data_IF_533551914057
#
_entry.id   IF_533551914057
#
_cell.length_a   1.000
_cell.length_b   1.000
_cell.length_c   1.000
_cell.angle_alpha   90.00
_cell.angle_beta   90.00
_cell.angle_gamma   90.00
#
_symmetry.space_group_name_H-M   'P 1'
#
loop_
_entity.id
_entity.type
_entity.pdbx_description
1 polymer ?
#
# COMPACT_ATOMS: atom_id res chain seq x y z
N UNK A 1 21.07 -4.40 4.25
CA UNK A 1 20.45 -5.36 3.36
C UNK A 1 19.40 -6.13 4.21
N UNK A 2 19.80 -6.64 5.56
CA UNK A 2 18.61 -7.35 5.91
C UNK A 2 16.93 -6.54 6.05
N UNK A 3 17.22 -5.26 6.47
CA UNK A 3 15.99 -4.29 6.63
C UNK A 3 15.22 -4.41 5.20
N UNK A 4 15.86 -4.51 3.91
CA UNK A 4 14.65 -4.51 2.89
C UNK A 4 14.60 -5.69 2.64
N UNK A 5 15.12 -6.97 2.66
CA UNK A 5 15.11 -8.23 2.56
C UNK A 5 13.94 -8.58 3.90
N UNK A 6 13.28 -7.91 4.94
CA UNK A 6 12.59 -8.08 6.23
C UNK A 6 11.05 -6.97 5.46
N UNK A 7 11.45 -5.86 4.79
CA UNK A 7 10.28 -5.13 4.32
C UNK A 7 9.75 -5.77 3.29
N UNK A 8 10.51 -6.23 2.24
CA UNK A 8 9.59 -7.20 1.26
C UNK A 8 9.03 -8.17 1.48
N UNK A 9 9.48 -8.89 2.64
CA UNK A 9 8.52 -10.13 3.27
C UNK A 9 7.57 -9.85 3.83
N UNK A 10 7.58 -9.15 4.55
CA UNK A 10 6.54 -8.27 5.50
C UNK A 10 5.31 -7.60 4.43
N UNK A 11 5.78 -6.86 3.31
CA UNK A 11 4.74 -6.56 2.52
C UNK A 11 4.39 -7.55 1.52
N UNK A 12 4.68 -9.00 0.83
CA UNK A 12 4.42 -10.28 0.60
C UNK A 12 3.46 -10.96 1.53
N UNK A 13 3.96 -10.80 3.20
CA UNK A 13 2.69 -11.26 4.39
C UNK A 13 1.74 -10.80 4.29
N UNK A 14 1.52 -9.41 4.04
CA UNK A 14 0.20 -8.52 4.61
C UNK A 14 -0.67 -8.97 2.68
N UNK A 15 -0.62 -9.41 1.96
CA UNK A 15 -1.55 -10.10 0.83
C UNK A 15 -1.67 -11.04 1.03
N UNK A 16 -0.97 -11.97 1.40
CA UNK A 16 -1.59 -13.44 2.12
C UNK A 16 -2.75 -13.38 3.03
N UNK A 17 -1.97 -12.63 4.06
CA UNK A 17 -2.67 -12.63 4.94
C UNK A 17 -4.43 -11.97 4.86
N UNK A 18 -4.42 -10.89 3.68
CA UNK A 18 -6.00 -10.73 3.42
C UNK A 18 -6.26 -11.36 2.11
N UNK A 19 -6.12 -12.12 1.82
CA UNK A 19 -6.23 -13.31 1.02
C UNK A 19 -6.95 -14.91 1.82
N UNK A 20 -5.88 -15.48 3.25
CA UNK A 20 -6.30 -16.20 4.04
C UNK A 20 -7.30 -15.82 5.05
N UNK A 21 -8.00 -14.55 5.25
CA UNK A 21 -8.65 -13.71 6.19
C UNK A 21 -9.99 -13.97 4.77
N UNK A 22 -9.83 -12.98 3.54
CA UNK A 22 -10.81 -13.96 2.87
C UNK A 22 -11.24 -15.30 2.82
N UNK A 23 -10.40 -16.16 2.50
CA UNK A 23 -10.79 -17.46 2.84
C UNK A 23 -11.55 -18.24 3.79
N UNK A 24 -11.81 -17.48 5.19
CA UNK A 24 -11.82 -17.41 6.03
C UNK A 24 -13.27 -16.72 6.36
N UNK A 25 -13.41 -15.70 5.79
CA UNK A 25 -14.66 -15.04 6.01
C UNK A 25 -14.49 -13.75 6.98
N UNK A 26 -13.29 -13.69 7.48
CA UNK A 26 -12.64 -12.96 8.36
C UNK A 26 -13.21 -11.09 7.97
N UNK A 27 -13.40 -10.58 8.71
CA UNK A 27 -13.85 -9.10 8.50
C UNK A 27 -12.11 -8.14 7.58
N UNK A 28 -12.29 -7.83 6.56
CA UNK A 28 -10.78 -7.50 6.58
C UNK A 28 -10.11 -6.52 7.43
N UNK A 29 -10.87 -5.77 7.81
CA UNK A 29 -10.85 -4.34 9.13
C UNK A 29 -10.23 -4.64 10.45
N UNK A 30 -10.28 -6.60 10.63
CA UNK A 30 -9.73 -7.15 11.88
C UNK A 30 -8.25 -7.45 11.52
N UNK A 31 -7.65 -7.77 10.93
CA UNK A 31 -6.39 -7.79 10.62
C UNK A 31 -5.78 -6.85 10.37
N UNK A 32 -5.90 -5.49 9.90
CA UNK A 32 -5.91 -4.15 9.87
C UNK A 32 -5.50 -3.36 11.71
N UNK A 33 -6.76 -3.52 12.15
CA UNK A 33 -6.84 -2.87 13.61
C UNK A 33 -5.15 -4.18 14.69
N UNK A 34 -5.35 -5.45 14.38
CA UNK A 34 -4.64 -6.49 14.85
C UNK A 34 -2.91 -5.63 14.42
N UNK A 35 -2.90 -5.06 13.27
CA UNK A 35 -1.71 -4.16 12.66
C UNK A 35 -1.11 -3.81 13.09
N UNK A 36 -1.81 -2.67 13.66
CA UNK A 36 -1.58 -1.22 13.99
C UNK A 36 -1.24 -1.66 15.34
N UNK A 37 -1.94 -2.23 15.99
CA UNK A 37 -1.89 -2.56 17.53
C UNK A 37 -0.40 -3.14 18.05
N UNK A 38 0.21 -3.93 17.26
CA UNK A 38 1.34 -4.30 16.89
C UNK A 38 2.54 -3.64 16.60
N UNK A 39 2.11 -3.00 15.53
CA UNK A 39 3.26 -2.14 15.00
C UNK A 39 2.69 -0.92 16.01
N UNK A 40 2.30 -0.48 16.78
CA UNK A 40 2.20 0.82 17.77
C UNK A 40 2.98 0.39 19.29
N UNK A 41 2.84 -0.85 19.70
CA UNK A 41 3.10 -1.62 20.61
C UNK A 41 5.25 -1.74 20.06
N UNK A 42 5.56 -1.96 19.37
CA UNK A 42 6.64 -2.50 18.72
C UNK A 42 6.78 -0.88 18.69
N UNK A 43 6.54 -0.03 18.24
CA UNK A 43 7.24 1.19 18.11
C UNK A 43 7.62 1.88 19.04
N UNK A 44 6.77 1.58 20.25
CA UNK A 44 7.03 2.18 21.55
C UNK A 44 7.99 1.27 22.10
N UNK A 45 7.99 0.01 22.34
CA UNK A 45 9.02 -0.56 22.75
C UNK A 45 10.70 -0.62 22.62
N UNK A 46 10.03 -0.22 20.83
CA UNK A 46 11.86 -0.05 20.12
C UNK A 46 12.48 1.19 20.33
N UNK A 47 11.14 2.03 20.79
CA UNK A 47 11.97 3.58 20.48
C UNK A 47 12.80 3.80 21.59
N UNK A 48 12.74 2.85 22.88
CA UNK A 48 13.66 3.17 24.18
C UNK A 48 13.13 4.53 24.59
N UNK A 49 11.83 5.16 24.51
CA UNK A 49 11.76 6.78 25.37
C UNK A 49 11.29 5.75 26.25
N UNK A 50 11.42 6.58 27.46
CA UNK A 50 10.93 6.69 28.61
C UNK A 50 9.56 7.89 28.78
N UNK A 51 8.63 7.21 29.42
CA UNK A 51 7.52 8.32 29.91
C UNK A 51 8.10 9.59 29.52
N UNK A 52 8.76 10.12 30.82
CA UNK A 52 8.92 11.67 30.42
C UNK A 52 9.17 12.42 29.29
N UNK A 53 10.40 11.35 28.92
CA UNK A 53 10.82 11.65 27.28
C UNK A 53 9.71 12.31 26.37
N UNK A 54 8.53 11.13 26.47
CA UNK A 54 7.31 11.45 25.39
C UNK A 54 6.69 12.38 25.99
N UNK A 55 6.39 12.91 26.86
CA UNK A 55 5.98 14.17 27.74
C UNK A 55 6.63 15.51 27.15
N UNK A 56 7.94 15.63 26.54
CA UNK A 56 8.76 16.80 26.13
C UNK A 56 8.55 16.23 24.95
N UNK A 57 8.23 15.93 23.77
CA UNK A 57 8.12 15.84 22.20
C UNK A 57 7.13 16.96 22.43
N UNK A 58 7.20 17.40 21.13
CA UNK A 58 6.17 19.12 20.45
C UNK A 58 5.11 18.20 19.67
N UNK A 59 3.84 18.75 20.30
CA UNK A 59 2.32 18.23 20.10
C UNK A 59 2.38 18.27 18.24
N UNK A 60 2.88 19.19 17.66
CA UNK A 60 3.15 19.73 16.17
C UNK A 60 2.89 18.14 15.35
N UNK A 61 3.70 17.38 15.48
CA UNK A 61 3.30 16.10 14.68
C UNK A 61 2.41 15.13 15.01
N UNK A 62 1.20 15.73 15.78
CA UNK A 62 -0.16 14.14 15.92
C UNK A 62 -0.83 14.58 15.13
N UNK A 63 -1.02 16.10 14.46
CA UNK A 63 -2.27 16.44 13.04
C UNK A 63 -1.73 15.76 12.05
N UNK A 64 -0.36 15.78 11.70
CA UNK A 64 0.22 15.21 10.22
C UNK A 64 0.10 13.62 10.41
N UNK A 65 0.47 13.14 11.78
CA UNK A 65 -0.16 11.54 11.86
C UNK A 65 -1.00 11.09 11.98
N UNK A 66 -2.23 11.88 12.75
CA UNK A 66 -3.57 11.53 12.24
C UNK A 66 -3.70 11.33 11.38
N UNK A 67 -3.56 12.41 9.87
CA UNK A 67 -3.58 12.33 8.62
C UNK A 67 -3.13 11.01 7.90
N UNK A 68 -2.00 10.79 8.08
CA UNK A 68 -1.18 9.70 7.65
C UNK A 68 -1.39 8.48 7.97
N UNK A 69 -2.05 8.46 9.36
CA UNK A 69 -2.73 6.75 9.89
C UNK A 69 -4.32 6.45 9.55
N UNK A 70 -4.68 7.68 8.94
CA UNK A 70 -6.19 7.40 8.64
C UNK A 70 -5.90 7.27 6.97
N UNK A 71 -5.47 7.97 6.48
CA UNK A 71 -5.02 7.32 4.57
C UNK A 71 -4.75 5.95 4.72
N UNK A 72 -3.49 5.67 5.69
CA UNK A 72 -2.61 4.19 5.84
C UNK A 72 -3.86 3.16 6.03
N UNK A 73 -4.78 3.45 7.05
CA UNK A 73 -6.05 2.23 7.56
C UNK A 73 -6.71 2.47 5.90
N UNK A 74 -7.41 3.15 5.43
CA UNK A 74 -8.24 3.32 4.02
C UNK A 74 -7.07 2.30 3.11
N UNK A 75 -6.12 2.96 2.84
CA UNK A 75 -5.20 1.98 1.76
C UNK A 75 -5.10 0.85 2.21
N UNK A 76 -5.28 0.43 2.69
CA UNK A 76 -4.77 -1.06 3.61
C UNK A 76 -5.94 -2.14 3.39
N UNK A 77 -7.46 -0.96 3.37
CA UNK A 77 -8.67 -1.60 3.23
C UNK A 77 -8.84 -1.49 2.24
N UNK A 78 -8.89 -0.46 1.02
CA UNK A 78 -8.59 -0.70 -0.26
C UNK A 78 -7.86 -2.11 -0.65
N UNK A 79 -6.44 -2.23 0.02
CA UNK A 79 -5.40 -3.69 -0.77
C UNK A 79 -6.34 -5.13 0.00
N UNK A 80 -6.87 -5.23 0.84
CA UNK A 80 -7.63 -6.08 1.29
C UNK A 80 -9.13 -6.28 0.91
N UNK A 81 -9.69 -5.30 0.36
CA UNK A 81 -10.83 -5.83 -0.20
C UNK A 81 -10.69 -6.09 -2.26
N UNK A 82 -9.75 -5.01 -2.46
CA UNK A 82 -9.11 -5.61 -4.22
C UNK A 82 -8.66 -7.08 -4.23
N UNK A 83 -7.34 -7.46 -3.18
CA UNK A 83 -7.13 -8.80 -2.90
C UNK A 83 -8.62 -9.61 -2.94
N UNK A 84 -9.62 -9.35 -2.06
CA UNK A 84 -10.84 -10.38 -2.38
C UNK A 84 -11.39 -10.19 -3.68
N UNK A 85 -11.62 -9.42 -4.17
CA UNK A 85 -12.51 -9.31 -5.32
C UNK A 85 -11.47 -9.49 -6.31
N UNK A 86 -10.73 -8.96 -6.79
CA UNK A 86 -9.68 -8.82 -7.98
C UNK A 86 -8.35 -10.09 -7.81
N UNK A 87 -8.08 -10.85 -6.51
CA UNK A 87 -7.09 -11.49 -6.32
C UNK A 87 -5.92 -10.47 -6.11
N UNK A 88 -4.90 -11.81 -5.63
CA UNK A 88 -3.75 -10.61 -5.03
C UNK A 88 -2.56 -10.62 -6.41
N UNK A 89 -2.43 -11.35 -7.25
CA UNK A 89 -2.07 -10.44 -9.00
C UNK A 89 -2.66 -9.50 -9.14
N UNK A 90 -3.46 -9.03 -9.38
CA UNK A 90 -4.02 -7.62 -10.06
C UNK A 90 -3.71 -6.89 -9.12
N UNK A 91 -4.40 -6.76 -8.04
CA UNK A 91 -4.08 -5.89 -6.69
C UNK A 91 -2.47 -5.65 -6.55
N UNK A 92 -1.60 -6.73 -6.86
CA UNK A 92 -0.38 -6.17 -6.90
C UNK A 92 -0.16 -5.13 -7.54
N UNK A 93 -0.31 -5.69 -9.03
CA UNK A 93 0.16 -4.88 -10.28
C UNK A 93 -0.46 -3.27 -10.17
N UNK A 94 -1.95 -3.24 -9.53
CA UNK A 94 -2.29 -2.05 -9.62
C UNK A 94 -1.23 -1.57 -7.86
N UNK A 95 -1.42 -1.71 -7.02
CA UNK A 95 -0.59 -1.72 -5.93
C UNK A 95 0.85 -0.46 -6.55
N UNK A 96 1.70 -1.04 -7.63
CA UNK A 96 2.60 -0.75 -8.30
C UNK A 96 2.28 0.55 -8.88
N UNK A 97 1.29 1.08 -8.89
CA UNK A 97 0.63 2.25 -9.58
C UNK A 97 1.16 3.48 -8.40
N UNK A 98 1.12 3.44 -7.14
CA UNK A 98 1.53 3.96 -6.14
C UNK A 98 2.91 4.57 -5.64
N UNK A 99 3.78 3.95 -7.04
CA UNK A 99 4.80 4.74 -7.32
C UNK A 99 5.29 6.02 -8.21
N UNK A 100 3.46 6.15 -9.20
CA UNK A 100 4.11 7.32 -9.77
C UNK A 100 3.69 8.82 -9.10
N UNK A 101 2.49 8.35 -7.73
CA UNK A 101 2.76 9.39 -6.85
C UNK A 101 4.01 10.27 -6.61
N UNK A 102 4.55 9.59 -5.65
CA UNK A 102 5.76 10.21 -5.61
C UNK A 102 6.53 10.35 -6.55
N UNK A 103 6.58 9.66 -7.43
CA UNK A 103 7.66 10.28 -8.47
C UNK A 103 7.07 11.68 -8.89
N UNK A 104 5.54 11.47 -9.40
CA UNK A 104 5.35 13.08 -9.60
C UNK A 104 5.09 14.37 -8.73
N UNK A 105 5.05 13.92 -7.21
CA UNK A 105 5.23 14.80 -6.67
C UNK A 105 6.83 15.68 -6.21
N UNK A 106 7.62 14.65 -6.53
CA UNK A 106 9.70 14.46 -6.33
C UNK A 106 9.45 15.34 -7.51
N UNK A 107 8.85 15.35 -8.47
CA UNK A 107 9.46 16.25 -9.62
C UNK A 107 8.73 17.92 -9.90
N UNK A 108 7.50 18.00 -8.69
CA UNK A 108 6.97 19.10 -8.43
C UNK A 108 7.70 20.09 -7.39
N UNK A 109 7.76 19.59 -6.53
CA UNK A 109 8.19 19.98 -4.86
C UNK A 109 9.85 19.96 -4.70
N UNK A 110 10.07 18.76 -4.79
CA UNK A 110 11.82 18.55 -4.87
C UNK A 110 12.89 19.28 -5.58
N UNK A 111 13.36 20.81 -4.85
CA UNK A 111 14.04 21.60 -5.58
C UNK A 111 15.39 20.94 -5.78
N UNK A 112 15.97 19.81 -5.63
CA UNK A 112 17.15 19.31 -6.23
C UNK A 112 16.94 18.37 -7.66
N UNK A 113 15.56 18.11 -7.72
CA UNK A 113 14.79 17.20 -9.09
C UNK A 113 14.34 18.04 -9.58
N UNK A 114 15.75 18.13 -11.29
CA UNK A 114 15.48 19.12 -12.00
C UNK A 114 14.40 18.11 -12.56
N UNK A 115 13.46 19.10 -13.50
CA UNK A 115 12.86 18.19 -14.71
C UNK A 115 13.62 18.09 -15.69
N UNK A 116 13.32 16.83 -16.55
CA UNK A 116 13.56 16.30 -17.65
C UNK A 116 13.02 15.54 -18.13
N UNK A 117 12.40 16.30 -19.69
CA UNK A 117 11.81 15.51 -20.51
C UNK A 117 12.01 13.68 -20.56
N UNK A 118 12.75 13.48 -19.91
CA UNK A 118 13.20 11.60 -19.45
C UNK A 118 12.45 11.62 -18.37
N UNK A 119 12.32 12.40 -17.44
CA UNK A 119 11.64 11.61 -16.12
C UNK A 119 9.77 11.58 -16.79
N UNK A 120 9.52 12.63 -17.42
CA UNK A 120 8.41 12.95 -17.84
C UNK A 120 7.93 11.77 -18.54
N UNK A 121 8.50 11.21 -19.99
CA UNK A 121 8.49 9.91 -20.59
C UNK A 121 8.15 8.93 -20.34
N UNK A 122 8.96 8.34 -18.75
CA UNK A 122 9.43 7.52 -18.04
C UNK A 122 8.11 7.58 -17.02
N UNK A 123 7.63 8.74 -16.44
CA UNK A 123 6.30 8.42 -16.07
C UNK A 123 5.20 8.91 -16.83
N UNK A 124 4.48 8.86 -17.58
CA UNK A 124 3.73 8.37 -18.80
C UNK A 124 3.72 7.37 -19.21
N UNK A 125 5.22 6.16 -19.20
CA UNK A 125 4.84 5.13 -19.70
C UNK A 125 4.77 4.03 -18.90
N UNK A 126 5.34 4.75 -17.69
CA UNK A 126 4.72 3.42 -16.35
C UNK A 126 3.66 3.73 -15.99
N UNK A 127 2.64 4.82 -16.29
CA UNK A 127 1.47 5.10 -16.26
C UNK A 127 0.78 3.68 -17.35
N UNK A 128 0.92 3.91 -18.63
CA UNK A 128 0.66 3.22 -20.06
C UNK A 128 1.07 1.65 -19.51
N UNK A 129 2.10 1.35 -18.96
CA UNK A 129 2.36 0.26 -18.40
C UNK A 129 1.41 -0.64 -18.00
N UNK A 130 1.25 0.18 -16.65
CA UNK A 130 -0.16 -0.84 -15.75
C UNK A 130 -1.10 -0.60 -16.13
N UNK A 131 -1.77 -0.05 -16.57
CA UNK A 131 -2.88 0.07 -17.52
C UNK A 131 -3.27 -0.83 -18.54
N UNK A 132 -2.14 -1.03 -19.26
CA UNK A 132 -2.03 -2.53 -20.23
C UNK A 132 -2.38 -3.44 -19.70
N UNK A 133 -1.45 -3.77 -18.44
CA UNK A 133 -1.37 -5.03 -17.30
C UNK A 133 -2.38 -5.41 -16.53
N UNK A 134 -3.28 -4.18 -15.94
CA UNK A 134 -4.44 -4.33 -15.91
C UNK A 134 -5.90 -4.44 -16.69
N UNK A 135 -5.56 -4.14 -17.32
CA UNK A 135 -6.40 -4.56 -18.67
C UNK A 135 -6.95 -6.24 -19.03
N UNK A 136 -8.32 -6.30 -18.50
CA UNK A 136 -8.57 -7.20 -18.89
C UNK A 136 -9.57 -7.69 -20.15
N UNK A 137 -9.17 -8.21 -21.42
CA UNK A 137 -10.08 -8.04 -22.46
C UNK A 137 -11.42 -9.37 -21.79
N UNK A 138 -13.02 -8.59 -22.22
CA UNK A 138 -13.86 -9.52 -22.01
C UNK A 138 -13.85 -10.66 -23.33
N UNK A 139 -13.43 -11.89 -22.49
CA UNK A 139 -13.54 -12.99 -23.43
C UNK A 139 -14.92 -13.17 -23.02
N UNK A 140 -16.41 -13.03 -24.39
CA UNK A 140 -17.24 -13.24 -24.26
C UNK A 140 -17.61 -14.78 -23.89
N UNK A 141 -17.03 -15.60 -22.93
CA UNK A 141 -17.80 -16.82 -23.07
C UNK A 141 -19.19 -17.33 -23.77
N UNK A 142 -18.63 -17.81 -25.03
CA UNK A 142 -20.28 -18.56 -25.51
C UNK A 142 -20.78 -19.62 -24.61
N UNK A 143 -21.34 -19.12 -23.55
CA UNK A 143 -21.85 -20.20 -23.11
C UNK A 143 -22.89 -21.22 -24.44
N UNK A 144 -22.27 -22.36 -24.25
CA UNK A 144 -22.83 -23.63 -25.06
C UNK A 144 -24.11 -23.91 -24.47
N UNK A 145 -25.03 -23.23 -25.41
CA UNK A 145 -26.83 -23.52 -25.53
C UNK A 145 -27.49 -25.17 -25.73
N UNK A 146 -26.19 -25.96 -25.04
CA UNK A 146 -26.94 -27.08 -24.68
C UNK A 146 -25.99 -27.97 -23.32
N UNK A 147 -27.22 -27.74 -22.58
CA UNK A 147 -27.35 -29.21 -21.92
C UNK A 147 -28.43 -28.48 -21.50
#
# INVERSE_FOLDING_TARGET
MLYLLLSILSSLLILVVFKISGKYNIKVIQPIIINYFVASALGYFISGLSPQEIMQIPTTWILPAILIASLYIFTFFLIGYSTRKAGMALTTIASKMSFVFPMFFSILIDPNDNYSNTKLILLIMAIIAVLLSVYKKRTKSIDSLFI
#
